data_IF_126945448684
#
_entry.id   IF_126945448684
#
_cell.length_a   1.000
_cell.length_b   1.000
_cell.length_c   1.000
_cell.angle_alpha   90.00
_cell.angle_beta   90.00
_cell.angle_gamma   90.00
#
_symmetry.space_group_name_H-M   'P 1'
#
loop_
_entity.id
_entity.type
_entity.pdbx_description
1 polymer ?
#
# COMPACT_ATOMS: atom_id res chain seq x y z
N UNK A 1 15.83 -15.17 -0.86
CA UNK A 1 14.86 -13.71 -0.14
C UNK A 1 14.40 -13.24 -1.13
N UNK A 2 13.07 -13.67 -1.26
CA UNK A 2 12.46 -13.14 -2.67
C UNK A 2 12.39 -11.56 -2.67
N UNK A 3 13.19 -11.28 -3.63
CA UNK A 3 12.94 -9.83 -4.43
C UNK A 3 11.72 -9.08 -4.68
N UNK A 4 10.57 -8.89 -4.36
CA UNK A 4 9.75 -8.67 -4.54
C UNK A 4 8.55 -8.50 -3.92
N UNK A 5 9.04 -7.73 -2.37
CA UNK A 5 8.06 -6.98 -1.47
C UNK A 5 7.56 -6.10 -1.52
N UNK A 6 6.28 -5.55 -1.06
CA UNK A 6 5.28 -4.71 -0.80
C UNK A 6 4.56 -4.60 0.55
N UNK A 7 4.41 -3.09 0.92
CA UNK A 7 3.58 -3.27 2.04
C UNK A 7 2.65 -1.61 1.20
N UNK A 8 0.95 -2.09 0.98
CA UNK A 8 0.09 -1.04 0.96
C UNK A 8 -0.35 -0.83 2.87
N UNK A 9 -0.41 0.60 2.41
CA UNK A 9 -1.15 1.22 4.12
C UNK A 9 -2.77 1.82 3.09
N UNK A 10 -3.57 1.69 3.70
CA UNK A 10 -4.65 2.37 2.92
C UNK A 10 -5.84 2.53 4.42
N UNK A 11 -6.17 3.83 4.31
CA UNK A 11 -7.17 4.71 5.00
C UNK A 11 -8.00 4.61 5.13
N UNK A 12 -9.59 3.49 5.88
CA UNK A 12 -10.46 3.62 5.33
C UNK A 12 -11.57 4.90 5.57
N UNK A 13 -11.92 4.89 4.45
CA UNK A 13 -13.28 5.98 4.43
C UNK A 13 -14.21 5.91 5.58
N UNK A 14 -14.72 7.36 6.44
CA UNK A 14 -15.79 6.88 7.31
C UNK A 14 -16.65 5.76 7.00
N UNK A 15 -17.09 6.13 5.55
CA UNK A 15 -18.45 5.16 5.11
C UNK A 15 -17.75 3.71 4.23
N UNK A 16 -16.42 3.69 4.21
CA UNK A 16 -16.03 2.81 3.74
C UNK A 16 -15.37 1.24 4.42
N UNK A 17 -15.86 0.22 4.09
CA UNK A 17 -15.95 -0.99 4.97
C UNK A 17 -14.16 -2.26 5.09
N UNK A 18 -13.95 -1.78 5.78
CA UNK A 18 -12.03 -3.46 6.06
C UNK A 18 -12.41 -4.07 5.45
N UNK A 19 -13.70 -5.06 5.69
CA UNK A 19 -13.84 -6.30 5.34
C UNK A 19 -13.27 -6.45 4.05
N UNK A 20 -14.37 -5.73 3.07
CA UNK A 20 -14.20 -5.74 1.21
C UNK A 20 -13.37 -5.06 0.91
N UNK A 21 -12.47 -4.19 1.67
CA UNK A 21 -11.16 -3.47 0.97
C UNK A 21 -10.11 -5.00 0.91
N UNK A 22 -10.25 -5.58 2.24
CA UNK A 22 -9.44 -6.56 2.28
C UNK A 22 -9.49 -8.25 1.76
N UNK A 23 -10.47 -7.92 1.61
CA UNK A 23 -11.56 -9.28 0.17
C UNK A 23 -11.07 -9.01 -0.79
N UNK A 24 -11.42 -7.68 -1.34
CA UNK A 24 -11.18 -7.51 -2.87
C UNK A 24 -9.14 -7.49 -2.72
N UNK A 25 -8.67 -6.90 -1.93
CA UNK A 25 -7.20 -6.71 -1.72
C UNK A 25 -6.12 -7.76 -1.90
N UNK A 26 -6.78 -8.97 -1.80
CA UNK A 26 -6.30 -10.23 -1.17
C UNK A 26 -6.57 -11.53 -2.21
N UNK A 27 -5.86 -11.53 -3.65
CA UNK A 27 -6.13 -12.41 -4.73
C UNK A 27 -6.15 -14.16 -3.67
N UNK A 28 -7.70 -14.39 -3.25
CA UNK A 28 -8.01 -16.12 -3.12
C UNK A 28 -7.40 -17.02 -3.82
N UNK A 29 -7.01 -17.28 -5.04
CA UNK A 29 -5.73 -18.07 -5.40
C UNK A 29 -4.69 -18.35 -5.56
N UNK A 30 -4.55 -17.11 -4.59
CA UNK A 30 -3.03 -17.25 -4.15
C UNK A 30 -2.94 -16.80 -2.77
N UNK A 31 -3.48 -17.21 -1.67
CA UNK A 31 -3.81 -16.95 -0.09
C UNK A 31 -2.54 -16.52 0.71
N UNK A 32 -1.56 -17.18 0.41
CA UNK A 32 -0.11 -16.96 1.06
C UNK A 32 0.54 -15.90 0.30
N UNK A 33 0.05 -15.53 -0.62
CA UNK A 33 0.72 -13.78 -0.87
C UNK A 33 0.93 -12.74 -0.89
N UNK A 34 -0.51 -12.88 0.12
CA UNK A 34 -1.01 -11.56 1.06
C UNK A 34 -0.61 -11.81 2.91
N UNK A 35 -0.86 -10.74 3.54
CA UNK A 35 -1.43 -10.79 4.76
C UNK A 35 -1.37 -9.33 5.32
N UNK A 36 -3.24 -9.64 5.94
CA UNK A 36 -3.53 -7.88 6.15
C UNK A 36 -3.92 -7.84 7.43
N UNK A 37 -3.42 -7.13 8.10
CA UNK A 37 -3.73 -6.35 9.44
C UNK A 37 -4.58 -5.43 9.24
N UNK A 38 -5.43 -5.16 10.58
CA UNK A 38 -5.97 -3.78 10.58
C UNK A 38 -5.57 -3.07 11.39
N UNK A 39 -5.36 -1.66 11.49
CA UNK A 39 -4.63 -0.84 12.53
C UNK A 39 -5.63 0.15 12.88
N UNK A 40 -6.63 0.41 13.92
CA UNK A 40 -6.99 1.72 13.83
C UNK A 40 -8.25 1.53 12.46
N UNK A 41 -7.88 3.14 12.07
CA UNK A 41 -9.01 3.10 10.50
C UNK A 41 -8.48 2.92 9.04
N UNK A 42 -6.93 2.44 9.24
CA UNK A 42 -5.93 2.07 8.40
C UNK A 42 -5.82 0.24 8.27
N UNK A 43 -6.07 -0.34 6.70
CA UNK A 43 -5.56 -1.61 6.48
C UNK A 43 -4.30 -1.34 5.79
N UNK A 44 -3.52 -2.40 6.91
CA UNK A 44 -2.03 -2.97 6.56
C UNK A 44 -2.21 -4.24 6.00
N UNK A 45 -1.34 -4.16 4.40
CA UNK A 45 -1.33 -5.26 3.25
C UNK A 45 -0.11 -5.44 3.17
N UNK A 46 0.74 -6.79 3.26
CA UNK A 46 1.85 -7.00 2.83
C UNK A 46 1.63 -7.72 2.05
N UNK A 47 2.49 -7.41 0.44
CA UNK A 47 2.39 -8.35 -0.68
C UNK A 47 3.91 -8.79 -0.78
N UNK A 48 4.06 -10.50 -1.10
CA UNK A 48 5.56 -10.95 -0.91
C UNK A 48 5.43 -11.04 -2.57
N UNK A 49 4.62 -10.44 -3.63
CA UNK A 49 4.82 -10.62 -4.98
C UNK A 49 4.76 -9.08 -5.79
N UNK A 50 4.32 -8.27 -4.87
CA UNK A 50 4.22 -6.82 -5.27
C UNK A 50 5.06 -6.24 -7.14
N UNK A 51 5.88 -6.43 -6.62
CA UNK A 51 6.67 -6.04 -8.01
C UNK A 51 6.16 -6.60 -9.17
N UNK A 52 5.83 -7.90 -9.16
CA UNK A 52 5.53 -8.64 -10.22
C UNK A 52 4.40 -8.84 -11.16
N UNK A 53 3.26 -7.64 -10.30
CA UNK A 53 2.04 -7.44 -11.12
C UNK A 53 1.56 -6.27 -9.91
N UNK A 54 1.24 -5.02 -11.18
CA UNK A 54 0.73 -3.84 -10.46
C UNK A 54 -0.06 -3.61 -9.31
N UNK A 55 0.01 -3.62 -8.21
CA UNK A 55 -0.86 -3.20 -7.44
C UNK A 55 -2.20 -2.16 -7.69
N UNK A 56 -1.73 -1.39 -8.36
CA UNK A 56 -2.92 0.03 -9.23
C UNK A 56 -4.30 -0.71 -9.45
N UNK A 57 -4.43 -1.41 -10.03
CA UNK A 57 -5.41 -2.38 -10.47
C UNK A 57 -6.22 -2.52 -9.11
N UNK A 58 -5.74 -3.24 -8.32
CA UNK A 58 -6.37 -3.67 -7.15
C UNK A 58 -6.90 -2.43 -5.90
N UNK A 59 -5.66 -1.67 -5.91
CA UNK A 59 -6.21 -0.17 -5.09
C UNK A 59 -7.41 0.57 -6.01
N UNK A 60 -7.41 0.34 -7.11
CA UNK A 60 -8.66 1.15 -8.21
C UNK A 60 -10.00 0.49 -8.04
N UNK A 61 -9.80 -1.37 -7.83
CA UNK A 61 -11.05 -1.65 -7.48
C UNK A 61 -11.51 -1.59 -6.21
N UNK A 62 -10.79 -0.87 -5.08
CA UNK A 62 -11.47 -0.53 -3.81
C UNK A 62 -11.13 1.32 -3.77
N UNK A 63 -10.71 1.80 -4.39
CA UNK A 63 -10.75 3.72 -4.36
C UNK A 63 -12.33 3.95 -3.48
N UNK A 64 -13.42 3.62 -3.80
CA UNK A 64 -14.39 4.08 -3.22
C UNK A 64 -14.92 3.63 -1.95
N UNK A 65 -13.96 2.92 -1.19
CA UNK A 65 -14.13 2.17 0.39
C UNK A 65 -12.12 3.27 0.98
N UNK A 66 -11.78 4.21 0.44
CA UNK A 66 -10.59 4.47 0.85
C UNK A 66 -10.29 6.20 0.71
N UNK A 67 -10.36 6.56 1.82
CA UNK A 67 -9.55 8.02 1.84
C UNK A 67 -8.56 8.21 0.79
N UNK A 68 -7.40 7.42 1.24
CA UNK A 68 -5.57 7.45 1.04
C UNK A 68 -4.90 6.21 1.01
N UNK A 69 -4.00 5.97 0.37
CA UNK A 69 -3.18 5.10 0.09
C UNK A 69 -1.50 4.93 -0.16
N UNK A 70 -0.90 4.84 1.03
CA UNK A 70 0.10 4.58 0.69
C UNK A 70 0.98 3.16 0.22
N UNK A 71 1.83 3.05 -0.51
CA UNK A 71 2.66 2.04 -1.58
C UNK A 71 3.66 2.04 -0.97
N UNK A 72 3.95 1.44 -1.06
CA UNK A 72 5.74 1.02 -0.26
C UNK A 72 5.87 -0.71 -1.37
N UNK A 73 7.19 -0.64 -2.31
CA UNK A 73 7.42 -1.34 -3.14
C UNK A 73 8.84 -1.58 -3.44
N UNK A 74 9.42 -2.72 -3.32
CA UNK A 74 10.74 -3.01 -3.93
C UNK A 74 10.55 -2.53 -5.13
N UNK A 75 11.98 -2.35 -5.99
CA UNK A 75 11.92 -1.91 -7.50
C UNK A 75 13.26 -3.41 -7.67
N UNK A 76 12.24 -4.68 -8.75
CA UNK A 76 13.15 -5.37 -9.39
C UNK A 76 13.81 -4.39 -10.11
N UNK A 77 15.07 -5.64 -10.51
CA UNK A 77 16.34 -4.73 -10.65
C UNK A 77 16.90 -3.79 -10.34
N UNK A 78 16.25 -3.44 -9.64
CA UNK A 78 16.73 -1.68 -8.83
C UNK A 78 17.49 -1.40 -7.93
N UNK A 79 18.58 -2.81 -7.75
CA UNK A 79 19.20 -2.77 -7.41
C UNK A 79 19.48 -2.65 -5.51
N UNK A 80 18.33 -3.23 -5.37
CA UNK A 80 17.52 -2.54 -3.78
C UNK A 80 17.51 -1.12 -3.69
N UNK A 81 16.47 -0.93 -4.87
CA UNK A 81 15.72 0.61 -4.52
C UNK A 81 14.47 0.10 -4.15
N UNK A 82 13.91 0.82 -3.12
CA UNK A 82 12.59 1.37 -2.80
C UNK A 82 11.46 2.20 -2.82
N UNK A 83 10.76 2.39 -3.71
CA UNK A 83 9.94 3.54 -4.09
C UNK A 83 8.47 3.46 -3.16
N UNK A 84 8.23 4.78 -2.82
CA UNK A 84 6.48 4.35 -2.21
C UNK A 84 6.15 5.56 -2.73
N UNK A 85 4.47 5.99 -3.13
CA UNK A 85 3.70 6.70 -3.41
C UNK A 85 2.47 6.46 -2.91
N UNK A 86 2.37 7.54 -2.60
CA UNK A 86 1.09 8.32 -1.72
C UNK A 86 0.02 8.92 -2.93
N UNK A 87 -1.37 8.54 -2.37
CA UNK A 87 -2.27 9.05 -3.16
C UNK A 87 -3.50 9.33 -2.76
N UNK A 88 -3.92 10.26 -2.45
CA UNK A 88 -5.42 10.57 -1.97
C UNK A 88 -6.70 10.40 -3.08
N UNK A 89 -7.78 9.57 -2.45
CA UNK A 89 -8.68 8.82 -3.25
C UNK A 89 -9.40 10.55 -3.29
N UNK A 90 -9.65 10.18 -4.82
CA UNK A 90 -11.35 11.65 -4.83
C UNK A 90 -12.01 11.38 -5.79
N UNK A 91 -13.27 11.49 -5.68
CA UNK A 91 -14.52 10.87 -6.76
C UNK A 91 -14.23 9.51 -6.85
N UNK A 92 -13.56 8.98 -5.59
CA UNK A 92 -13.66 7.34 -6.06
C UNK A 92 -12.73 6.87 -7.28
N UNK A 93 -11.85 7.76 -7.33
CA UNK A 93 -10.67 7.44 -8.26
C UNK A 93 -9.35 7.61 -7.37
N UNK A 94 -8.22 6.66 -8.02
CA UNK A 94 -6.83 6.75 -8.19
C UNK A 94 -6.18 7.50 -8.46
N UNK A 95 -6.35 9.10 -8.13
CA UNK A 95 -5.39 10.05 -9.26
C UNK A 95 -3.52 9.81 -9.46
N UNK A 96 -3.05 10.75 -9.75
CA UNK A 96 -1.85 10.56 -10.16
C UNK A 96 -1.00 11.10 -8.07
N UNK A 97 -0.40 10.17 -7.97
CA UNK A 97 0.64 10.27 -6.73
C UNK A 97 0.85 11.65 -6.27
N UNK A 98 0.33 12.16 -5.11
CA UNK A 98 0.40 13.57 -4.38
C UNK A 98 1.92 13.58 -4.21
N UNK A 99 2.54 12.42 -3.67
CA UNK A 99 4.09 12.35 -3.58
C UNK A 99 4.15 11.04 -3.38
N UNK A 100 5.73 11.08 -3.86
CA UNK A 100 6.64 10.10 -4.68
C UNK A 100 7.82 10.06 -3.69
N UNK A 101 8.41 9.17 -3.33
CA UNK A 101 9.62 9.07 -2.31
C UNK A 101 10.24 8.07 -2.72
N UNK A 102 11.95 7.82 -3.03
CA UNK A 102 12.65 6.95 -3.86
C UNK A 102 14.14 6.70 -2.86
N UNK A 103 14.24 5.41 -2.25
CA UNK A 103 15.44 5.01 -1.58
C UNK A 103 16.30 3.62 -1.81
N UNK A 104 17.62 4.07 -1.93
CA UNK A 104 18.81 3.08 -1.94
C UNK A 104 18.79 2.52 -0.82
N UNK A 105 17.81 1.49 -0.52
CA UNK A 105 17.60 0.13 0.70
C UNK A 105 16.20 -0.08 0.82
N UNK A 106 16.54 -1.09 0.39
CA UNK A 106 15.33 -2.16 0.49
C UNK A 106 14.70 -2.47 2.08
N UNK A 107 15.41 -1.63 3.30
CA UNK A 107 15.60 -2.32 4.58
C UNK A 107 15.08 -0.86 5.17
N UNK A 108 14.55 0.02 4.40
CA UNK A 108 13.95 1.49 5.13
C UNK A 108 12.19 1.24 4.81
N UNK A 109 11.53 0.44 4.75
CA UNK A 109 10.47 0.24 4.77
C UNK A 109 9.63 1.40 5.44
N UNK A 110 9.76 0.75 6.73
CA UNK A 110 9.34 1.61 7.71
C UNK A 110 9.30 3.00 8.32
N UNK A 111 10.74 3.57 7.64
CA UNK A 111 11.07 5.19 7.37
C UNK A 111 10.56 5.89 6.26
N UNK A 112 9.75 4.97 5.66
CA UNK A 112 8.95 5.44 4.08
C UNK A 112 7.65 6.01 5.08
N UNK A 113 6.87 4.63 5.82
CA UNK A 113 5.85 4.90 6.71
C UNK A 113 5.74 5.93 7.44
N UNK A 114 6.64 6.15 8.31
CA UNK A 114 6.82 7.30 9.59
C UNK A 114 7.06 8.23 8.27
N UNK A 115 7.57 8.86 7.25
CA UNK A 115 7.45 9.66 6.67
C UNK A 115 6.30 10.40 5.89
N UNK A 116 5.06 9.18 5.70
CA UNK A 116 4.17 9.77 5.47
C UNK A 116 3.09 9.85 6.75
N UNK A 117 3.36 8.95 7.18
CA UNK A 117 2.40 9.10 9.00
C UNK A 117 2.58 10.69 9.83
N UNK A 118 4.24 11.08 9.70
CA UNK A 118 4.52 12.66 10.13
C UNK A 118 3.76 13.72 8.76
N UNK A 119 3.90 13.80 7.87
CA UNK A 119 3.69 14.44 6.54
C UNK A 119 1.97 14.35 6.32
N UNK A 120 1.81 13.31 6.18
CA UNK A 120 -0.11 13.48 6.00
C UNK A 120 -0.60 12.97 6.68
N UNK A 121 -0.23 12.33 8.46
CA UNK A 121 -0.78 11.73 9.16
C UNK A 121 -1.66 10.62 9.27
N UNK A 122 -1.00 9.69 8.38
CA UNK A 122 -1.65 8.50 7.71
C UNK A 122 -0.82 7.44 8.62
N UNK A 123 -1.94 6.49 9.82
CA UNK A 123 -1.61 5.58 10.86
C UNK A 123 -2.01 4.61 10.13
N UNK A 124 -0.58 4.22 10.20
CA UNK A 124 -0.37 2.45 9.64
C UNK A 124 1.03 1.99 9.40
N UNK A 125 1.76 2.70 10.37
CA UNK A 125 3.50 2.54 10.51
C UNK A 125 3.31 1.14 11.71
N UNK A 126 3.87 -0.16 11.41
CA UNK A 126 4.75 -1.22 11.60
C UNK A 126 5.13 -0.74 12.82
#
# INVERSE_FOLDING_TARGET
>A
MTEHQGWIVAEIADDGDPDVVSEKMVDERDPDRFTSHQQGSSLVIYDNKVTTRSVDPMVESVCGQLDRVVIVESIEGGEGLTRSRYFEVDDNQLGDPVDELSTISRWFVESHFDYYATRYGIDGAI
#
